data_IF_957270998479
#
_entry.id   IF_957270998479
#
_cell.length_a   1.000
_cell.length_b   1.000
_cell.length_c   1.000
_cell.angle_alpha   90.00
_cell.angle_beta   90.00
_cell.angle_gamma   90.00
#
_symmetry.space_group_name_H-M   'P 1'
#
loop_
_entity.id
_entity.type
_entity.pdbx_description
1 polymer ?
#
# COMPACT_ATOMS: atom_id res chain seq x y z
N UNK A 1 -35.21 -36.61 4.89
CA UNK A 1 -34.91 -36.23 5.67
C UNK A 1 -32.86 -37.37 5.58
N UNK A 2 -32.03 -36.79 5.63
CA UNK A 2 -31.50 -36.15 6.70
C UNK A 2 -30.47 -35.21 5.47
N UNK A 3 -30.50 -33.93 5.97
CA UNK A 3 -29.54 -32.87 5.33
C UNK A 3 -27.97 -32.92 5.09
N UNK A 4 -27.62 -32.19 4.09
CA UNK A 4 -26.19 -32.26 3.75
C UNK A 4 -25.30 -31.03 4.62
N UNK A 5 -24.55 -31.43 5.32
CA UNK A 5 -24.23 -30.76 6.55
C UNK A 5 -23.18 -29.61 5.60
N UNK A 6 -23.89 -28.79 5.48
CA UNK A 6 -22.65 -27.23 4.60
C UNK A 6 -22.34 -27.02 5.66
N UNK A 7 -20.85 -27.55 5.99
CA UNK A 7 -20.34 -26.61 7.21
C UNK A 7 -19.41 -25.10 6.56
N UNK A 8 -20.42 -24.10 6.77
CA UNK A 8 -20.26 -23.05 6.87
C UNK A 8 -18.59 -22.51 6.74
N UNK A 9 -18.18 -21.82 5.69
CA UNK A 9 -16.58 -21.61 5.46
C UNK A 9 -16.61 -20.37 6.03
N UNK A 10 -15.73 -20.75 7.32
CA UNK A 10 -15.46 -19.53 8.20
C UNK A 10 -15.11 -18.34 7.60
N UNK A 11 -15.49 -17.70 7.29
CA UNK A 11 -14.71 -16.04 7.14
C UNK A 11 -14.12 -15.80 7.44
N UNK A 12 -12.45 -16.61 6.53
CA UNK A 12 -11.00 -16.33 6.70
C UNK A 12 -11.12 -14.24 7.04
N UNK A 13 -11.51 -14.11 7.90
CA UNK A 13 -11.23 -12.32 8.65
C UNK A 13 -9.56 -12.73 8.56
N UNK A 14 -8.89 -12.11 7.33
CA UNK A 14 -7.52 -11.81 6.88
C UNK A 14 -7.78 -10.14 7.82
N UNK A 15 -6.68 -10.05 7.94
CA UNK A 15 -6.37 -8.08 8.95
C UNK A 15 -7.02 -7.52 7.95
N UNK A 16 -6.80 -7.89 6.87
CA UNK A 16 -6.27 -6.60 5.20
C UNK A 16 -8.05 -7.11 4.88
N UNK A 17 -8.46 -7.38 4.81
CA UNK A 17 -9.70 -7.15 3.74
C UNK A 17 -9.88 -8.34 2.73
N UNK A 18 -10.74 -8.35 1.82
CA UNK A 18 -10.50 -9.15 0.36
C UNK A 18 -9.24 -8.53 -0.66
N UNK A 19 -8.42 -8.89 -1.08
CA UNK A 19 -7.32 -8.63 -1.66
C UNK A 19 -7.66 -9.32 -3.44
N UNK A 20 -8.30 -10.18 -2.92
CA UNK A 20 -8.42 -10.67 -4.66
C UNK A 20 -8.81 -9.97 -5.88
N UNK A 21 -8.93 -8.95 -5.46
CA UNK A 21 -9.23 -8.18 -6.64
C UNK A 21 -8.49 -7.37 -7.49
N UNK A 22 -7.16 -7.21 -6.80
CA UNK A 22 -6.24 -6.53 -7.30
C UNK A 22 -5.15 -7.28 -7.88
N UNK A 23 -4.93 -6.49 -9.25
CA UNK A 23 -4.05 -7.14 -9.85
C UNK A 23 -2.51 -6.76 -9.82
N UNK A 24 -1.59 -8.30 -9.89
CA UNK A 24 -0.14 -7.62 -10.15
C UNK A 24 -0.02 -6.85 -10.67
N UNK A 25 1.13 -5.98 -9.97
CA UNK A 25 1.77 -4.61 -10.87
C UNK A 25 2.37 -5.03 -12.07
N UNK A 26 2.41 -4.36 -13.22
CA UNK A 26 3.52 -4.21 -14.05
C UNK A 26 4.48 -3.31 -13.64
N UNK A 27 5.84 -3.31 -13.81
CA UNK A 27 6.88 -2.43 -14.06
C UNK A 27 6.31 -1.00 -14.58
N UNK A 28 5.67 -0.52 -15.78
CA UNK A 28 5.59 0.19 -15.56
C UNK A 28 4.13 1.33 -14.50
N UNK A 29 3.26 0.77 -14.24
CA UNK A 29 2.49 0.86 -13.00
C UNK A 29 3.40 0.77 -11.72
N UNK A 30 4.19 0.25 -11.48
CA UNK A 30 5.45 0.30 -10.08
C UNK A 30 5.65 1.66 -10.21
N UNK A 31 6.18 1.89 -11.60
CA UNK A 31 7.02 3.15 -11.83
C UNK A 31 5.71 4.70 -11.43
N UNK A 32 4.89 4.44 -12.12
CA UNK A 32 3.62 4.94 -11.81
C UNK A 32 3.18 5.54 -10.45
N UNK A 33 3.13 4.51 -10.05
CA UNK A 33 2.60 4.55 -8.64
C UNK A 33 3.50 5.15 -7.82
N UNK A 34 4.88 5.11 -8.16
CA UNK A 34 6.02 5.31 -7.08
C UNK A 34 6.31 6.61 -7.59
N UNK A 35 6.24 7.01 -8.10
CA UNK A 35 6.04 8.50 -9.01
C UNK A 35 5.04 9.30 -8.32
N UNK A 36 3.68 9.15 -8.68
CA UNK A 36 2.89 9.81 -7.63
C UNK A 36 3.20 10.19 -6.10
N UNK A 37 3.46 8.70 -5.50
CA UNK A 37 3.59 8.68 -4.40
C UNK A 37 4.67 9.66 -3.57
N UNK A 38 5.72 9.56 -4.56
CA UNK A 38 7.16 10.39 -4.25
C UNK A 38 6.66 12.33 -4.57
N UNK A 39 5.89 12.34 -5.82
CA UNK A 39 5.15 13.59 -5.78
C UNK A 39 4.25 14.18 -5.01
N UNK A 40 3.39 13.26 -4.05
CA UNK A 40 2.57 14.03 -3.20
C UNK A 40 3.62 14.34 -2.01
N UNK A 41 4.87 13.28 -1.16
CA UNK A 41 5.40 13.34 0.04
C UNK A 41 6.31 14.57 -0.25
N UNK A 42 6.57 15.25 -2.02
CA UNK A 42 7.51 16.47 -1.79
C UNK A 42 6.24 17.64 -1.39
N UNK A 43 5.33 17.78 -2.58
CA UNK A 43 4.17 18.41 -1.77
C UNK A 43 3.97 18.72 -0.79
N UNK A 44 3.37 17.81 0.41
CA UNK A 44 3.74 17.80 1.64
C UNK A 44 4.98 18.40 2.35
N UNK A 45 5.65 18.30 1.97
CA UNK A 45 7.18 17.98 2.47
C UNK A 45 7.35 20.17 2.06
N UNK A 46 6.90 20.36 0.88
CA UNK A 46 6.87 21.96 0.14
C UNK A 46 5.85 22.78 1.20
N UNK A 47 4.60 21.74 1.15
CA UNK A 47 3.65 22.52 2.22
C UNK A 47 3.93 22.66 3.74
N UNK A 48 4.48 21.94 4.43
CA UNK A 48 5.30 22.16 5.67
C UNK A 48 6.20 22.54 6.18
N UNK A 49 7.20 23.08 4.97
CA UNK A 49 8.21 24.22 5.19
C UNK A 49 7.54 25.72 4.81
N UNK A 50 6.77 25.80 4.38
CA UNK A 50 5.98 27.36 3.85
C UNK A 50 5.54 27.85 5.31
N UNK A 51 4.60 26.40 5.46
CA UNK A 51 4.34 27.23 7.30
C UNK A 51 5.31 27.18 8.00
N UNK A 52 6.19 26.42 8.01
CA UNK A 52 7.20 26.57 8.78
C UNK A 52 7.82 27.91 8.64
N UNK A 53 8.15 28.44 7.57
CA UNK A 53 8.82 29.88 7.68
C UNK A 53 7.60 30.76 7.28
N UNK A 54 6.53 30.58 7.53
CA UNK A 54 5.51 31.62 7.25
C UNK A 54 5.44 32.35 6.03
N UNK A 55 5.54 31.48 4.76
CA UNK A 55 5.47 32.20 3.49
C UNK A 55 4.29 32.03 3.19
N UNK A 56 4.11 33.27 2.65
CA UNK A 56 2.28 33.17 2.02
C UNK A 56 2.01 32.21 0.76
N UNK A 57 2.04 31.28 0.86
CA UNK A 57 0.92 30.14 -0.41
C UNK A 57 0.07 31.10 -0.43
N UNK A 58 -0.49 31.38 -1.99
CA UNK A 58 -1.84 31.64 -2.35
C UNK A 58 -2.82 30.59 -2.31
N UNK A 59 -3.79 30.49 -2.15
CA UNK A 59 -5.40 30.06 -1.50
C UNK A 59 -5.64 28.66 -2.88
N UNK A 60 -4.72 29.27 -4.56
CA UNK A 60 -4.84 28.48 -5.20
C UNK A 60 -3.72 27.27 -5.04
N UNK A 61 -2.91 28.00 -5.02
CA UNK A 61 -1.06 26.76 -4.63
C UNK A 61 -1.78 25.87 -3.50
N UNK A 62 -1.89 26.37 -2.77
CA UNK A 62 -2.35 25.47 -1.12
C UNK A 62 -3.14 24.25 -1.89
N UNK A 63 -4.57 24.75 -2.68
CA UNK A 63 -5.10 23.76 -3.14
C UNK A 63 -4.51 22.73 -3.84
N UNK A 64 -3.68 22.99 -4.96
CA UNK A 64 -3.11 22.37 -5.93
C UNK A 64 -2.23 21.28 -5.25
N UNK A 65 -1.66 21.89 -4.00
CA UNK A 65 -0.48 20.93 -3.30
C UNK A 65 -1.16 20.31 -2.67
N UNK A 66 -2.26 20.04 -2.00
CA UNK A 66 -3.38 19.10 -1.47
C UNK A 66 -4.58 18.23 -2.41
N UNK A 67 -4.02 19.09 -3.50
CA UNK A 67 -4.57 17.61 -4.46
C UNK A 67 -3.14 16.47 -4.84
N UNK A 68 -2.21 17.19 -4.97
CA UNK A 68 -0.99 16.43 -5.39
C UNK A 68 -0.11 15.42 -3.95
N UNK A 69 -0.80 15.76 -2.51
CA UNK A 69 -0.78 14.96 -1.72
C UNK A 69 -1.33 13.99 -1.86
N UNK A 70 -3.04 14.30 -1.88
CA UNK A 70 -4.01 13.20 -1.67
C UNK A 70 -3.91 12.02 -3.36
N UNK A 71 -3.32 12.45 -4.32
CA UNK A 71 -2.95 11.49 -4.96
C UNK A 71 -1.90 10.40 -4.83
N UNK A 72 -0.97 11.43 -4.37
CA UNK A 72 0.08 10.31 -4.16
C UNK A 72 0.08 9.31 -2.48
N UNK A 73 -1.04 9.52 -1.33
CA UNK A 73 -1.55 9.05 -0.35
C UNK A 73 -2.44 7.41 -1.04
N UNK A 74 -3.44 7.99 -2.25
CA UNK A 74 -4.14 7.10 -2.57
C UNK A 74 -2.73 6.01 -3.98
N UNK A 75 -2.11 6.62 -4.07
CA UNK A 75 -0.79 5.97 -5.21
C UNK A 75 -0.11 4.93 -3.95
N UNK A 76 0.47 5.65 -2.91
CA UNK A 76 0.68 4.62 -2.00
C UNK A 76 -0.02 3.57 -1.55
N UNK A 77 -0.94 3.78 -0.88
CA UNK A 77 -2.42 3.05 -0.38
C UNK A 77 -2.16 1.69 -1.52
N UNK A 78 -2.22 2.07 -2.74
CA UNK A 78 -2.44 1.11 -4.27
C UNK A 78 -1.19 0.14 -3.87
N UNK A 79 0.10 1.12 -4.17
CA UNK A 79 1.12 0.09 -4.15
C UNK A 79 1.73 -0.88 -2.65
N UNK A 80 1.02 -0.40 -1.86
CA UNK A 80 1.68 -1.44 -0.45
C UNK A 80 0.42 -2.27 -0.94
N UNK A 81 -0.59 -2.32 -0.90
CA UNK A 81 -1.78 -3.20 -1.58
C UNK A 81 -1.53 -4.10 -2.28
N UNK A 82 -0.94 -3.72 -3.86
CA UNK A 82 -0.51 -4.66 -4.36
C UNK A 82 0.28 -5.29 -3.95
N UNK A 83 1.76 -5.00 -3.53
CA UNK A 83 2.85 -5.65 -3.18
C UNK A 83 2.97 -6.70 -1.83
N UNK A 84 1.61 -6.21 -1.00
CA UNK A 84 1.72 -7.02 0.28
C UNK A 84 0.93 -8.38 -0.39
N UNK A 85 -0.23 -8.40 -1.48
CA UNK A 85 -0.94 -9.67 -2.13
C UNK A 85 0.37 -10.61 -2.39
N UNK A 86 1.27 -10.16 -3.36
CA UNK A 86 2.59 -10.73 -3.63
C UNK A 86 2.97 -11.73 -2.41
N UNK A 87 3.30 -10.89 -1.24
CA UNK A 87 3.54 -11.56 -0.43
C UNK A 87 2.75 -12.78 0.67
N UNK A 88 1.73 -12.09 0.72
CA UNK A 88 0.59 -12.87 1.12
C UNK A 88 -0.04 -14.00 0.50
N UNK A 89 0.21 -13.86 -1.07
CA UNK A 89 0.29 -15.85 -1.85
C UNK A 89 1.60 -16.60 -1.53
N UNK A 90 2.53 -15.75 -1.01
CA UNK A 90 4.44 -16.42 -0.68
C UNK A 90 3.79 -16.82 0.35
N UNK A 91 3.58 -16.60 1.47
CA UNK A 91 3.14 -16.78 2.88
C UNK A 91 2.26 -17.60 3.10
N UNK A 92 0.94 -17.35 2.14
CA UNK A 92 -0.09 -18.15 2.55
C UNK A 92 -0.25 -19.71 2.26
N UNK A 93 1.02 -20.00 0.79
CA UNK A 93 1.09 -21.44 0.26
C UNK A 93 2.03 -22.70 1.61
N UNK A 94 2.79 -22.03 2.27
CA UNK A 94 3.55 -22.47 3.75
C UNK A 94 2.51 -23.05 4.96
N UNK A 95 2.97 -24.47 4.77
CA UNK A 95 2.30 -24.93 5.98
C UNK A 95 3.33 -25.12 7.26
N UNK A 96 3.01 -23.71 7.86
CA UNK A 96 2.96 -23.39 9.05
C UNK A 96 2.06 -23.51 10.06
N UNK A 97 2.40 -23.05 11.06
CA UNK A 97 1.20 -22.96 12.31
C UNK A 97 0.52 -21.52 12.23
N UNK A 98 -0.88 -21.91 12.15
CA UNK A 98 -1.41 -20.75 12.15
C UNK A 98 -1.14 -19.18 13.08
N UNK A 99 -0.40 -19.43 14.05
CA UNK A 99 0.13 -17.93 15.11
C UNK A 99 1.25 -17.53 14.47
N UNK A 100 1.92 -18.35 13.84
CA UNK A 100 3.64 -18.14 13.31
C UNK A 100 3.21 -17.56 11.77
N UNK A 101 1.83 -17.96 11.03
CA UNK A 101 1.05 -17.39 9.66
C UNK A 101 0.65 -16.10 10.23
N UNK A 102 0.35 -15.66 11.33
CA UNK A 102 0.30 -13.97 11.17
C UNK A 102 1.22 -13.13 11.59
N UNK A 103 2.45 -13.57 12.45
CA UNK A 103 3.43 -12.78 12.51
C UNK A 103 4.40 -12.59 11.29
N UNK A 104 4.35 -14.18 10.20
CA UNK A 104 5.10 -13.75 8.91
C UNK A 104 4.46 -12.76 8.28
N UNK A 105 3.06 -12.61 8.62
CA UNK A 105 2.34 -11.98 7.45
C UNK A 105 2.03 -10.49 7.86
N UNK A 106 2.47 -9.98 9.00
CA UNK A 106 2.43 -8.50 9.91
C UNK A 106 4.08 -8.25 9.61
N UNK A 107 4.90 -9.28 9.73
CA UNK A 107 6.28 -8.84 9.06
C UNK A 107 6.49 -8.34 7.83
N UNK A 108 5.48 -9.16 6.59
CA UNK A 108 5.87 -8.84 5.32
C UNK A 108 5.24 -7.16 5.10
N UNK A 109 3.95 -7.45 6.01
CA UNK A 109 3.32 -6.02 6.23
C UNK A 109 4.08 -4.86 6.21
N UNK A 110 4.74 -5.03 6.98
CA UNK A 110 6.18 -3.66 7.43
C UNK A 110 7.52 -3.52 6.50
N UNK A 111 7.29 -4.70 5.97
CA UNK A 111 8.57 -4.57 4.87
C UNK A 111 8.22 -4.03 4.03
N UNK A 112 6.98 -4.54 3.28
CA UNK A 112 6.28 -3.88 2.18
C UNK A 112 6.29 -2.25 2.49
N UNK A 113 5.70 -1.96 3.91
CA UNK A 113 5.61 -0.19 3.68
C UNK A 113 6.48 0.41 3.34
N UNK A 114 8.01 -0.50 4.23
CA UNK A 114 9.38 0.08 4.17
C UNK A 114 9.74 0.05 2.67
N UNK A 115 9.78 -0.82 2.28
CA UNK A 115 10.31 -1.02 0.30
C UNK A 115 9.71 -0.01 0.00
N UNK A 116 8.15 0.25 -0.18
CA UNK A 116 7.61 1.32 -0.73
C UNK A 116 7.85 2.45 -0.56
N UNK A 117 8.10 3.01 0.36
CA UNK A 117 9.00 4.32 0.78
C UNK A 117 10.16 4.37 0.05
N UNK A 118 10.78 3.51 0.00
CA UNK A 118 12.57 3.29 -0.38
C UNK A 118 12.74 3.13 -2.06
N UNK A 119 11.33 2.98 -2.43
CA UNK A 119 11.47 2.53 -3.58
C UNK A 119 12.37 3.16 -5.06
N UNK A 120 13.23 2.71 -5.43
CA UNK A 120 13.60 3.63 -6.90
C UNK A 120 14.06 2.61 -8.40
N UNK A 121 13.29 3.61 -8.78
CA UNK A 121 12.86 2.61 -10.05
C UNK A 121 13.93 2.41 -11.03
N UNK A 122 15.17 3.81 -10.82
CA UNK A 122 16.30 3.32 -11.36
C UNK A 122 17.82 2.37 -11.00
N UNK A 123 17.23 1.62 -9.65
CA UNK A 123 18.08 0.79 -9.34
C UNK A 123 17.91 -0.84 -9.72
N UNK A 124 17.14 -0.85 -11.02
CA UNK A 124 17.09 -1.97 -11.95
C UNK A 124 16.67 -3.56 -11.25
N UNK A 125 16.06 -3.50 -10.09
CA UNK A 125 15.75 -4.73 -9.63
C UNK A 125 14.27 -4.62 -10.45
#
# INVERSE_FOLDING_TARGET
>A
MKEAVLTNRSNQHTPFGDLSHYPTLTRAQEITLADRSRAGRHAEAQLASAVASGEVISARDRMALKRIIADGKVARDEFVTCNLKLVISMVGKKNVRPELKQDLMQEAAMGVQTAVEKFDPTKGF
#
